data_IF_966090055304
#
_entry.id   IF_966090055304
#
_cell.length_a   1.000
_cell.length_b   1.000
_cell.length_c   1.000
_cell.angle_alpha   90.00
_cell.angle_beta   90.00
_cell.angle_gamma   90.00
#
_symmetry.space_group_name_H-M   'P 1'
#
loop_
_entity.id
_entity.type
_entity.pdbx_description
1 polymer ?
2 polymer ?
3 non-polymer ?
4 non-polymer ?
5 non-polymer ?
6 non-polymer ?
7 non-polymer ?
8 water ?
#
# COMPACT_ATOMS: atom_id res chain seq x y z
N UNK A 1 16.66 22.56 14.87
CA UNK A 1 15.54 21.86 14.17
C UNK A 1 15.19 20.51 14.82
N UNK A 2 13.91 20.14 14.74
CA UNK A 2 13.40 18.91 15.35
C UNK A 2 12.50 18.21 14.34
N UNK A 3 12.56 16.90 14.35
CA UNK A 3 11.88 16.08 13.34
C UNK A 3 10.35 16.17 13.38
N UNK A 4 9.80 16.53 14.55
CA UNK A 4 8.36 16.64 14.75
C UNK A 4 7.76 17.84 14.01
N UNK A 5 8.53 18.92 13.90
CA UNK A 5 8.09 20.15 13.21
C UNK A 5 8.64 20.19 11.79
N UNK A 6 7.73 20.27 10.81
CA UNK A 6 8.12 20.45 9.41
C UNK A 6 9.02 19.30 8.92
N UNK A 7 8.92 18.13 9.56
CA UNK A 7 9.76 16.96 9.24
C UNK A 7 11.27 17.24 9.44
N UNK A 8 11.59 18.18 10.35
CA UNK A 8 12.98 18.64 10.52
C UNK A 8 13.61 19.30 9.31
N UNK A 9 12.77 19.72 8.37
CA UNK A 9 13.20 20.24 7.08
C UNK A 9 13.65 19.15 6.09
N UNK A 10 13.59 17.89 6.51
CA UNK A 10 14.06 16.76 5.66
C UNK A 10 13.06 16.48 4.54
N UNK A 11 13.55 16.07 3.39
CA UNK A 11 12.66 15.66 2.30
C UNK A 11 12.02 14.33 2.62
N UNK A 12 12.77 13.43 3.25
CA UNK A 12 12.34 12.07 3.56
C UNK A 12 12.43 11.81 5.05
N UNK A 13 13.40 11.07 5.55
CA UNK A 13 13.39 10.58 6.93
C UNK A 13 14.26 11.45 7.83
N UNK A 14 13.91 11.53 9.11
CA UNK A 14 14.56 12.52 10.05
C UNK A 14 14.87 11.80 11.35
N UNK A 15 16.08 11.97 11.87
CA UNK A 15 16.48 11.43 13.19
C UNK A 15 16.95 12.59 14.06
N UNK A 16 16.44 12.63 15.31
CA UNK A 16 16.89 13.59 16.32
C UNK A 16 18.10 12.99 17.04
N UNK A 17 19.06 13.84 17.38
CA UNK A 17 20.29 13.45 18.07
C UNK A 17 20.49 14.35 19.29
N UNK A 18 21.38 13.92 20.19
CA UNK A 18 21.58 14.63 21.46
C UNK A 18 22.15 16.03 21.22
N UNK A 19 21.51 17.03 21.83
CA UNK A 19 21.83 18.44 21.60
C UNK A 19 20.91 18.99 20.54
N UNK A 20 21.28 20.11 19.94
CA UNK A 20 20.47 20.71 18.87
C UNK A 20 20.82 20.05 17.52
N UNK A 21 20.88 18.71 17.48
CA UNK A 21 21.34 18.00 16.28
C UNK A 21 20.21 17.23 15.58
N UNK A 22 20.31 17.15 14.25
CA UNK A 22 19.29 16.47 13.43
C UNK A 22 20.01 15.86 12.24
N UNK A 23 19.65 14.63 11.84
CA UNK A 23 20.21 14.07 10.61
C UNK A 23 19.06 13.61 9.74
N UNK A 24 19.05 14.06 8.50
CA UNK A 24 18.09 13.56 7.52
C UNK A 24 18.65 12.35 6.85
N UNK A 25 17.75 11.48 6.38
CA UNK A 25 18.18 10.28 5.68
C UNK A 25 17.26 10.04 4.49
N UNK A 26 17.68 9.17 3.61
CA UNK A 26 16.91 8.86 2.40
C UNK A 26 16.69 7.38 2.29
N UNK A 27 15.61 7.03 1.59
CA UNK A 27 15.28 5.63 1.33
C UNK A 27 16.35 5.01 0.44
N UNK A 28 16.44 3.68 0.49
CA UNK A 28 17.23 2.95 -0.50
C UNK A 28 16.86 3.43 -1.89
N UNK A 29 17.85 3.58 -2.75
CA UNK A 29 17.68 4.08 -4.08
C UNK A 29 17.74 5.60 -4.22
N UNK A 30 18.08 6.25 -3.10
CA UNK A 30 18.29 7.71 -3.08
C UNK A 30 19.55 8.01 -2.27
N UNK A 31 20.11 9.20 -2.51
CA UNK A 31 21.23 9.70 -1.72
C UNK A 31 20.93 11.11 -1.26
N UNK A 32 21.50 11.47 -0.13
CA UNK A 32 21.28 12.80 0.50
C UNK A 32 22.23 13.82 -0.12
N UNK A 33 21.71 14.97 -0.50
CA UNK A 33 22.50 16.04 -1.09
C UNK A 33 23.25 16.78 0.02
N UNK A 34 24.15 17.65 -0.43
CA UNK A 34 25.01 18.42 0.50
C UNK A 34 24.25 19.45 1.32
N UNK A 35 23.03 19.79 0.92
CA UNK A 35 22.16 20.60 1.75
C UNK A 35 21.72 19.91 3.03
N UNK A 36 21.93 18.58 3.12
CA UNK A 36 21.62 17.82 4.29
C UNK A 36 20.16 17.44 4.45
N UNK A 37 19.33 17.79 3.45
CA UNK A 37 17.87 17.59 3.51
C UNK A 37 17.27 16.89 2.28
N UNK A 38 17.81 17.16 1.09
CA UNK A 38 17.23 16.71 -0.17
C UNK A 38 17.70 15.32 -0.52
N UNK A 39 16.81 14.54 -1.16
CA UNK A 39 17.16 13.20 -1.60
C UNK A 39 17.08 13.14 -3.12
N UNK A 40 18.07 12.51 -3.78
CA UNK A 40 18.08 12.41 -5.21
C UNK A 40 18.18 10.92 -5.60
N UNK A 41 17.43 10.49 -6.61
CA UNK A 41 17.55 9.09 -7.02
C UNK A 41 18.97 8.67 -7.42
N UNK A 42 19.32 7.42 -7.11
CA UNK A 42 20.60 6.83 -7.50
C UNK A 42 20.41 5.62 -8.41
N UNK A 43 19.16 5.29 -8.66
CA UNK A 43 18.80 4.15 -9.53
C UNK A 43 17.77 4.62 -10.54
N UNK A 44 17.50 3.78 -11.55
CA UNK A 44 16.60 4.13 -12.61
C UNK A 44 15.13 4.17 -12.12
N UNK A 45 14.79 3.25 -11.23
CA UNK A 45 13.39 3.09 -10.76
C UNK A 45 13.30 3.15 -9.26
N UNK A 46 13.60 4.34 -8.69
CA UNK A 46 13.46 4.51 -7.25
C UNK A 46 12.01 4.37 -6.79
N UNK A 47 11.81 3.94 -5.56
CA UNK A 47 10.45 3.81 -5.06
C UNK A 47 9.70 5.12 -5.05
N UNK A 48 8.38 5.06 -5.28
CA UNK A 48 7.52 6.20 -5.08
C UNK A 48 7.60 7.31 -6.10
N UNK A 49 8.25 7.05 -7.23
CA UNK A 49 8.27 7.94 -8.38
C UNK A 49 7.64 7.27 -9.58
N UNK A 50 6.97 8.06 -10.41
CA UNK A 50 6.21 7.55 -11.55
C UNK A 50 6.97 7.88 -12.82
N UNK A 51 7.67 6.90 -13.43
CA UNK A 51 8.56 7.13 -14.56
C UNK A 51 7.95 7.93 -15.72
N UNK A 52 6.72 7.64 -16.12
CA UNK A 52 6.15 8.38 -17.26
C UNK A 52 5.93 9.85 -16.94
N UNK A 53 5.74 10.18 -15.67
CA UNK A 53 5.58 11.57 -15.26
C UNK A 53 6.93 12.25 -15.02
N UNK A 54 7.91 11.51 -14.50
CA UNK A 54 9.25 12.05 -14.29
C UNK A 54 9.94 12.36 -15.62
N UNK A 55 9.64 11.57 -16.66
CA UNK A 55 10.13 11.86 -18.02
C UNK A 55 9.37 13.03 -18.70
N UNK A 56 8.08 13.14 -18.40
CA UNK A 56 7.22 14.22 -18.94
C UNK A 56 7.70 15.63 -18.54
N UNK A 57 8.29 15.76 -17.34
CA UNK A 57 8.82 17.04 -16.84
C UNK A 57 10.36 17.17 -16.84
N UNK A 58 11.08 16.10 -17.20
CA UNK A 58 12.55 16.16 -17.34
C UNK A 58 12.96 16.96 -18.57
N UNK B 1 -13.64 0.72 -7.08
CA UNK B 1 -13.61 2.16 -6.76
C UNK B 1 -14.88 2.82 -7.29
N UNK B 2 -15.56 3.57 -6.43
CA UNK B 2 -16.77 4.33 -6.78
C UNK B 2 -16.46 5.80 -6.94
N UNK B 3 -16.83 6.38 -8.09
CA UNK B 3 -16.70 7.82 -8.28
C UNK B 3 -15.28 8.30 -8.58
N UNK B 4 -14.40 7.39 -8.98
CA UNK B 4 -13.02 7.77 -9.34
C UNK B 4 -12.88 7.93 -10.84
N UNK B 5 -11.67 7.71 -11.34
CA UNK B 5 -11.35 7.79 -12.73
C UNK B 5 -10.38 6.69 -13.08
N UNK B 6 -10.23 6.42 -14.35
CA UNK B 6 -9.23 5.44 -14.81
C UNK B 6 -7.84 6.01 -14.42
N UNK B 7 -7.02 5.18 -13.80
CA UNK B 7 -5.63 5.57 -13.54
C UNK B 7 -4.92 5.47 -14.88
N UNK B 8 -4.37 6.58 -15.42
CA UNK B 8 -3.70 6.46 -16.69
C UNK B 8 -2.61 5.39 -16.64
N UNK B 9 -2.56 4.55 -17.69
CA UNK B 9 -1.65 3.41 -17.69
C UNK B 9 -0.23 3.85 -17.31
N UNK B 10 0.36 3.18 -16.33
CA UNK B 10 1.72 3.54 -15.84
C UNK B 10 1.75 4.56 -14.71
N UNK B 11 0.62 5.19 -14.37
CA UNK B 11 0.61 6.14 -13.26
C UNK B 11 0.31 5.56 -11.90
N UNK B 12 -0.02 4.28 -11.87
CA UNK B 12 -0.21 3.54 -10.64
C UNK B 12 0.71 2.29 -10.66
N UNK B 13 2.03 2.49 -10.83
CA UNK B 13 2.88 1.35 -11.23
C UNK B 13 3.19 0.32 -10.10
N UNK B 14 2.82 0.67 -8.90
CA UNK B 14 2.92 -0.17 -7.71
C UNK B 14 1.72 -1.04 -7.48
N UNK B 15 0.64 -0.82 -8.23
CA UNK B 15 -0.58 -1.57 -8.00
C UNK B 15 -0.37 -3.02 -8.41
N UNK B 16 -0.85 -3.92 -7.56
CA UNK B 16 -0.80 -5.37 -7.79
C UNK B 16 -2.24 -5.90 -7.96
N UNK B 17 -2.40 -6.84 -8.87
CA UNK B 17 -3.64 -7.66 -8.97
C UNK B 17 -3.31 -9.06 -8.48
N UNK B 18 -4.08 -9.55 -7.52
CA UNK B 18 -3.97 -10.93 -7.03
C UNK B 18 -5.10 -11.78 -7.64
N UNK B 19 -4.69 -12.93 -8.15
CA UNK B 19 -5.57 -13.91 -8.81
C UNK B 19 -5.50 -15.24 -8.08
N UNK B 20 -6.66 -15.93 -8.02
CA UNK B 20 -6.68 -17.31 -7.49
C UNK B 20 -7.43 -18.13 -8.53
N UNK B 21 -6.81 -19.21 -9.02
CA UNK B 21 -7.28 -19.91 -10.29
C UNK B 21 -7.73 -19.01 -11.53
N UNK B 22 -6.92 -18.02 -11.80
CA UNK B 22 -7.21 -16.97 -12.76
C UNK B 22 -8.26 -15.93 -12.43
N UNK B 23 -8.95 -16.05 -11.30
CA UNK B 23 -10.03 -15.17 -10.93
C UNK B 23 -9.53 -14.04 -10.05
N UNK B 24 -10.05 -12.86 -10.25
CA UNK B 24 -9.71 -11.71 -9.42
C UNK B 24 -10.00 -11.98 -7.96
N UNK B 25 -9.00 -11.79 -7.11
CA UNK B 25 -9.17 -11.92 -5.66
C UNK B 25 -9.17 -10.58 -4.92
N UNK B 26 -8.08 -9.83 -5.10
CA UNK B 26 -7.81 -8.64 -4.30
C UNK B 26 -6.74 -7.82 -4.99
N UNK B 27 -6.53 -6.62 -4.47
CA UNK B 27 -5.37 -5.83 -4.84
C UNK B 27 -4.20 -6.02 -3.92
N UNK B 28 -3.12 -5.31 -4.25
CA UNK B 28 -1.93 -5.30 -3.39
C UNK B 28 -1.03 -4.15 -3.80
N UNK B 29 0.07 -3.98 -3.05
CA UNK B 29 1.05 -2.93 -3.31
C UNK B 29 2.45 -3.53 -3.36
N UNK B 30 3.14 -3.26 -4.43
CA UNK B 30 4.55 -3.63 -4.54
C UNK B 30 5.36 -2.64 -3.68
N UNK B 31 6.18 -3.18 -2.78
CA UNK B 31 7.13 -2.33 -1.99
C UNK B 31 8.61 -2.61 -2.23
N UNK B 32 8.92 -3.70 -2.91
CA UNK B 32 10.26 -4.04 -3.37
C UNK B 32 10.08 -5.02 -4.50
N UNK B 33 11.17 -5.51 -5.11
CA UNK B 33 10.99 -6.42 -6.23
C UNK B 33 10.41 -7.79 -5.93
N UNK B 34 10.46 -8.24 -4.68
CA UNK B 34 9.87 -9.54 -4.30
C UNK B 34 8.78 -9.44 -3.24
N UNK B 35 8.45 -8.23 -2.79
CA UNK B 35 7.52 -8.07 -1.67
C UNK B 35 6.30 -7.24 -2.02
N UNK B 36 5.12 -7.78 -1.66
CA UNK B 36 3.82 -7.16 -1.88
C UNK B 36 3.05 -7.10 -0.57
N UNK B 37 2.41 -5.97 -0.31
CA UNK B 37 1.60 -5.81 0.87
C UNK B 37 0.14 -5.88 0.42
N UNK B 38 -0.65 -6.68 1.12
CA UNK B 38 -2.08 -6.78 0.83
C UNK B 38 -2.89 -6.84 2.16
N UNK B 39 -4.15 -7.27 2.09
CA UNK B 39 -4.99 -7.36 3.26
C UNK B 39 -5.11 -8.83 3.71
N UNK B 40 -4.95 -9.09 5.00
CA UNK B 40 -5.09 -10.44 5.51
C UNK B 40 -6.43 -11.11 5.12
N UNK B 41 -7.53 -10.34 5.14
CA UNK B 41 -8.88 -10.93 4.93
C UNK B 41 -9.03 -11.52 3.53
N UNK B 42 -8.19 -11.10 2.58
CA UNK B 42 -8.18 -11.67 1.24
C UNK B 42 -7.91 -13.17 1.19
N UNK B 43 -7.31 -13.71 2.25
CA UNK B 43 -6.81 -15.07 2.25
C UNK B 43 -7.63 -16.00 3.14
N UNK B 44 -8.76 -15.53 3.67
CA UNK B 44 -9.56 -16.36 4.62
C UNK B 44 -10.10 -17.64 3.98
N UNK B 45 -10.37 -17.63 2.67
CA UNK B 45 -11.09 -18.74 2.03
C UNK B 45 -10.23 -19.46 1.00
N UNK B 46 -8.92 -19.32 1.08
CA UNK B 46 -8.03 -19.96 0.12
C UNK B 46 -7.92 -21.45 0.47
N UNK B 47 -8.21 -22.30 -0.51
CA UNK B 47 -8.15 -23.74 -0.31
C UNK B 47 -6.80 -24.29 -0.77
N UNK B 48 -6.39 -23.88 -1.98
CA UNK B 48 -5.09 -24.27 -2.56
C UNK B 48 -4.14 -23.07 -2.63
N UNK B 49 -3.33 -22.92 -1.60
CA UNK B 49 -2.41 -21.81 -1.45
C UNK B 49 -1.38 -21.72 -2.55
N UNK B 50 -1.27 -22.75 -3.40
CA UNK B 50 -0.28 -22.84 -4.44
C UNK B 50 -0.74 -22.31 -5.79
N UNK B 51 -1.99 -21.82 -5.88
CA UNK B 51 -2.55 -21.24 -7.12
C UNK B 51 -2.78 -19.70 -7.00
N UNK B 52 -2.03 -19.03 -6.15
CA UNK B 52 -2.13 -17.59 -5.94
C UNK B 52 -1.10 -16.91 -6.83
N UNK B 53 -1.52 -15.96 -7.66
CA UNK B 53 -0.66 -15.27 -8.60
C UNK B 53 -0.77 -13.77 -8.36
N UNK B 54 0.38 -13.10 -8.40
CA UNK B 54 0.42 -11.64 -8.37
C UNK B 54 0.77 -11.11 -9.75
N UNK B 55 0.05 -10.11 -10.25
CA UNK B 55 0.32 -9.51 -11.51
C UNK B 55 0.69 -8.02 -11.31
N UNK B 56 1.85 -7.65 -11.86
CA UNK B 56 2.36 -6.30 -11.88
C UNK B 56 2.24 -5.74 -13.30
N UNK B 57 2.16 -4.43 -13.40
CA UNK B 57 2.05 -3.77 -14.70
C UNK B 57 0.72 -3.94 -15.40
N UNK B 58 -0.28 -4.39 -14.66
CA UNK B 58 -1.61 -4.58 -15.22
C UNK B 58 -2.31 -3.24 -15.33
N UNK B 59 -3.24 -3.15 -16.30
CA UNK B 59 -3.99 -1.95 -16.50
C UNK B 59 -5.39 -2.29 -16.97
N UNK B 60 -5.46 -2.83 -18.17
CA UNK B 60 -6.77 -3.19 -18.79
C UNK B 60 -6.85 -4.70 -18.80
N UNK B 61 -7.75 -5.23 -17.99
CA UNK B 61 -7.90 -6.70 -17.83
C UNK B 61 -8.39 -7.43 -19.10
N UNK B 62 -8.91 -6.68 -20.04
CA UNK B 62 -9.42 -7.28 -21.28
C UNK B 62 -8.35 -7.62 -22.29
N UNK B 63 -7.12 -7.10 -22.12
CA UNK B 63 -6.11 -7.25 -23.15
C UNK B 63 -4.76 -7.55 -22.52
N UNK B 64 -3.88 -8.13 -23.32
CA UNK B 64 -2.49 -8.31 -22.97
C UNK B 64 -1.71 -7.32 -23.79
N UNK B 65 -0.96 -6.43 -23.13
CA UNK B 65 -0.13 -5.49 -23.88
C UNK B 65 1.40 -5.73 -23.75
N UNK B 66 1.80 -6.71 -22.97
CA UNK B 66 3.21 -7.02 -22.79
C UNK B 66 3.93 -6.37 -21.61
N UNK B 67 3.27 -5.42 -20.95
CA UNK B 67 3.85 -4.78 -19.75
C UNK B 67 3.52 -5.55 -18.47
N UNK B 68 2.59 -6.50 -18.54
CA UNK B 68 2.23 -7.31 -17.38
C UNK B 68 3.34 -8.26 -17.02
N UNK B 69 3.54 -8.46 -15.72
CA UNK B 69 4.45 -9.48 -15.20
C UNK B 69 3.73 -10.27 -14.12
N UNK B 70 3.65 -11.58 -14.31
CA UNK B 70 3.01 -12.48 -13.36
C UNK B 70 4.03 -13.26 -12.56
N UNK B 71 3.76 -13.42 -11.27
CA UNK B 71 4.58 -14.21 -10.37
C UNK B 71 3.71 -15.06 -9.45
N UNK B 72 4.17 -16.26 -9.17
CA UNK B 72 3.58 -17.05 -8.08
C UNK B 72 3.89 -16.43 -6.74
N UNK B 73 2.92 -16.51 -5.84
CA UNK B 73 3.09 -16.09 -4.47
C UNK B 73 3.64 -17.27 -3.69
N UNK B 74 4.86 -17.14 -3.21
CA UNK B 74 5.58 -18.17 -2.44
C UNK B 74 5.25 -18.19 -0.96
N UNK B 75 4.90 -17.05 -0.37
CA UNK B 75 4.62 -16.96 1.07
C UNK B 75 3.57 -15.90 1.26
N UNK B 76 2.59 -16.19 2.14
CA UNK B 76 1.62 -15.21 2.61
C UNK B 76 1.82 -15.13 4.12
N UNK B 77 2.25 -13.98 4.61
CA UNK B 77 2.59 -13.80 6.01
C UNK B 77 1.55 -12.90 6.66
N UNK B 78 0.93 -13.41 7.75
CA UNK B 78 -0.16 -12.70 8.42
C UNK B 78 0.16 -12.53 9.90
N UNK B 79 -0.17 -11.38 10.50
CA UNK B 79 0.16 -11.17 11.92
C UNK B 79 -0.64 -12.11 12.80
N UNK B 80 -0.01 -12.60 13.86
CA UNK B 80 -0.66 -13.52 14.82
C UNK B 80 -1.96 -12.98 15.39
N UNK B 81 -2.05 -11.66 15.48
CA UNK B 81 -3.19 -10.97 16.02
C UNK B 81 -4.43 -10.90 15.11
N UNK B 82 -4.26 -11.18 13.81
CA UNK B 82 -5.40 -11.23 12.89
C UNK B 82 -6.25 -12.47 13.16
N UNK B 83 -7.56 -12.27 13.21
CA UNK B 83 -8.51 -13.38 13.36
C UNK B 83 -9.41 -13.48 12.14
N UNK B 84 -9.36 -14.58 11.41
CA UNK B 84 -10.23 -14.75 10.25
C UNK B 84 -11.69 -14.42 10.54
N UNK B 85 -12.32 -13.73 9.60
CA UNK B 85 -13.72 -13.34 9.76
C UNK B 85 -13.94 -12.01 10.47
N UNK B 86 -12.85 -11.37 10.91
CA UNK B 86 -12.92 -10.09 11.56
C UNK B 86 -12.05 -9.06 10.79
N UNK B 87 -12.04 -7.83 11.29
CA UNK B 87 -11.44 -6.72 10.53
C UNK B 87 -10.13 -6.20 11.07
N UNK B 88 -9.78 -6.46 12.33
CA UNK B 88 -8.59 -5.84 12.93
C UNK B 88 -7.33 -6.51 12.40
N UNK B 89 -6.25 -5.76 12.37
CA UNK B 89 -4.94 -6.28 11.91
C UNK B 89 -4.99 -6.82 10.48
N UNK B 90 -5.60 -6.06 9.59
CA UNK B 90 -5.91 -6.53 8.25
C UNK B 90 -4.75 -6.24 7.29
N UNK B 91 -3.70 -7.03 7.44
CA UNK B 91 -2.49 -6.87 6.64
C UNK B 91 -1.85 -8.23 6.35
N UNK B 92 -1.31 -8.35 5.17
CA UNK B 92 -0.56 -9.52 4.75
C UNK B 92 0.69 -9.06 4.00
N UNK B 93 1.80 -9.79 4.19
CA UNK B 93 3.03 -9.56 3.45
C UNK B 93 3.27 -10.79 2.60
N UNK B 94 3.34 -10.57 1.29
CA UNK B 94 3.49 -11.60 0.29
C UNK B 94 4.87 -11.60 -0.33
N UNK B 95 5.52 -12.77 -0.33
CA UNK B 95 6.80 -12.96 -0.98
C UNK B 95 6.56 -13.58 -2.36
N UNK B 96 7.08 -12.95 -3.41
CA UNK B 96 6.95 -13.50 -4.74
C UNK B 96 8.02 -14.59 -4.97
N UNK B 97 7.70 -15.54 -5.85
CA UNK B 97 8.63 -16.67 -6.10
C UNK B 97 9.88 -16.23 -6.83
N UNK B 98 9.77 -15.18 -7.62
CA UNK B 98 10.86 -14.58 -8.35
C UNK B 98 10.63 -13.08 -8.39
N UNK B 99 11.70 -12.26 -8.36
CA UNK B 99 11.48 -10.82 -8.43
C UNK B 99 10.76 -10.39 -9.70
N UNK B 100 9.95 -9.33 -9.59
CA UNK B 100 9.53 -8.61 -10.78
C UNK B 100 10.70 -7.77 -11.26
N UNK B 101 10.67 -7.41 -12.55
CA UNK B 101 11.66 -6.53 -13.15
C UNK B 101 11.09 -5.14 -13.15
N UNK B 102 11.80 -4.18 -12.58
CA UNK B 102 11.31 -2.83 -12.58
C UNK B 102 11.42 -2.22 -13.98
N UNK B 103 10.36 -1.52 -14.35
CA UNK B 103 10.19 -0.94 -15.69
C UNK B 103 9.40 0.35 -15.51
N UNK B 104 9.14 1.07 -16.61
CA UNK B 104 8.30 2.22 -16.51
C UNK B 104 6.88 1.89 -15.96
N UNK B 105 6.47 0.62 -16.09
CA UNK B 105 5.12 0.21 -15.68
C UNK B 105 5.08 -0.59 -14.39
N UNK B 106 6.26 -0.82 -13.78
CA UNK B 106 6.37 -1.68 -12.58
C UNK B 106 7.42 -1.00 -11.68
N UNK B 107 6.93 -0.40 -10.60
CA UNK B 107 7.76 0.38 -9.67
C UNK B 107 7.20 0.21 -8.27
N UNK B 108 8.06 -0.02 -7.25
CA UNK B 108 7.55 -0.15 -5.88
C UNK B 108 7.12 1.21 -5.30
N UNK B 109 6.13 1.18 -4.42
CA UNK B 109 5.78 2.29 -3.55
C UNK B 109 6.72 2.26 -2.35
N UNK B 110 7.17 3.42 -1.88
CA UNK B 110 8.05 3.43 -0.70
C UNK B 110 7.31 3.05 0.59
N UNK B 111 7.86 2.10 1.33
CA UNK B 111 7.37 1.79 2.67
C UNK B 111 8.08 2.80 3.58
N UNK B 112 7.33 3.73 4.19
CA UNK B 112 8.00 4.77 4.98
C UNK B 112 8.52 4.28 6.32
N UNK B 113 9.48 5.00 6.90
CA UNK B 113 9.76 4.82 8.31
C UNK B 113 8.55 5.17 9.18
N UNK B 114 8.42 4.52 10.33
CA UNK B 114 7.29 4.74 11.22
C UNK B 114 7.17 6.18 11.68
N UNK B 115 8.26 6.73 12.22
CA UNK B 115 8.23 8.14 12.70
C UNK B 115 7.76 9.11 11.63
N UNK B 116 8.34 8.98 10.45
CA UNK B 116 7.97 9.82 9.32
C UNK B 116 6.48 9.67 9.01
N UNK B 117 6.02 8.43 9.01
CA UNK B 117 4.62 8.17 8.64
C UNK B 117 3.65 8.73 9.65
N UNK B 118 3.97 8.56 10.93
CA UNK B 118 3.15 9.06 12.05
C UNK B 118 3.17 10.59 12.24
N UNK B 119 4.34 11.18 12.08
CA UNK B 119 4.53 12.60 12.34
C UNK B 119 4.25 13.49 11.15
N UNK B 120 4.42 12.95 9.93
CA UNK B 120 4.29 13.73 8.70
C UNK B 120 3.21 13.22 7.75
N UNK B 121 3.32 11.96 7.33
CA UNK B 121 2.38 11.47 6.31
C UNK B 121 0.94 11.43 6.81
N UNK B 122 0.76 11.12 8.10
CA UNK B 122 -0.56 11.02 8.74
C UNK B 122 -1.36 12.30 8.68
N UNK B 123 -0.68 13.42 8.46
CA UNK B 123 -1.29 14.76 8.33
C UNK B 123 -1.41 15.30 6.92
N UNK B 124 -1.00 14.53 5.92
CA UNK B 124 -1.28 14.89 4.56
C UNK B 124 -2.74 14.53 4.34
N UNK B 125 -3.54 15.51 3.92
CA UNK B 125 -4.97 15.33 3.93
C UNK B 125 -5.45 14.29 2.92
N UNK B 126 -5.01 14.42 1.67
CA UNK B 126 -5.51 13.58 0.58
C UNK B 126 -4.48 12.54 0.17
N UNK B 127 -4.98 11.35 -0.14
CA UNK B 127 -4.15 10.27 -0.65
C UNK B 127 -4.96 9.51 -1.72
N UNK B 128 -4.27 8.75 -2.54
CA UNK B 128 -4.89 7.98 -3.62
C UNK B 128 -5.14 6.54 -3.24
N UNK B 129 -6.32 6.04 -3.60
CA UNK B 129 -6.69 4.63 -3.44
C UNK B 129 -7.08 4.09 -4.80
N UNK B 130 -6.73 2.84 -5.08
CA UNK B 130 -6.87 2.32 -6.42
C UNK B 130 -7.25 0.85 -6.45
N UNK B 131 -7.79 0.41 -7.58
CA UNK B 131 -8.14 -1.00 -7.72
C UNK B 131 -9.07 -1.28 -8.90
N UNK B 132 -9.30 -2.57 -9.12
CA UNK B 132 -10.24 -3.05 -10.14
C UNK B 132 -11.52 -3.55 -9.45
N UNK B 133 -11.84 -3.01 -8.28
CA UNK B 133 -13.02 -3.40 -7.56
C UNK B 133 -14.29 -2.85 -8.18
N UNK B 134 -15.38 -3.12 -7.48
CA UNK B 134 -16.71 -2.69 -7.93
C UNK B 134 -16.78 -1.18 -8.15
N UNK B 135 -17.38 -0.80 -9.29
CA UNK B 135 -17.58 0.60 -9.65
C UNK B 135 -18.76 1.23 -8.93
N UNK B 136 -19.61 0.38 -8.36
CA UNK B 136 -20.82 0.78 -7.61
C UNK B 136 -21.06 -0.31 -6.57
N UNK B 137 -21.70 0.06 -5.49
CA UNK B 137 -22.18 -0.91 -4.54
C UNK B 137 -23.17 -1.85 -5.27
N UNK B 138 -23.02 -3.14 -5.07
CA UNK B 138 -23.83 -4.17 -5.78
C UNK B 138 -23.65 -4.10 -7.31
N UNK B 139 -22.49 -3.62 -7.77
CA UNK B 139 -22.23 -3.42 -9.18
C UNK B 139 -21.07 -4.28 -9.69
N UNK B 140 -20.85 -4.21 -10.99
CA UNK B 140 -19.74 -4.93 -11.68
C UNK B 140 -18.37 -4.30 -11.36
N UNK B 141 -17.35 -5.14 -11.39
CA UNK B 141 -15.98 -4.68 -11.19
C UNK B 141 -15.45 -4.01 -12.44
N UNK B 142 -14.38 -3.24 -12.28
CA UNK B 142 -13.77 -2.47 -13.35
C UNK B 142 -12.84 -3.27 -14.24
N UNK B 143 -12.86 -3.03 -15.56
CA UNK B 143 -11.89 -3.63 -16.47
C UNK B 143 -10.56 -2.83 -16.54
N UNK B 144 -10.63 -1.53 -16.33
CA UNK B 144 -9.43 -0.69 -16.28
C UNK B 144 -9.18 -0.26 -14.84
N UNK B 145 -7.90 -0.15 -14.46
CA UNK B 145 -7.57 0.23 -13.09
C UNK B 145 -8.09 1.62 -12.78
N UNK B 146 -8.77 1.74 -11.64
CA UNK B 146 -9.38 2.99 -11.23
C UNK B 146 -8.61 3.58 -10.04
N UNK B 147 -8.71 4.89 -9.87
CA UNK B 147 -8.05 5.60 -8.80
C UNK B 147 -8.93 6.74 -8.29
N UNK B 148 -8.80 7.01 -6.99
CA UNK B 148 -9.63 8.01 -6.30
C UNK B 148 -8.83 8.75 -5.26
N UNK B 149 -8.97 10.07 -5.21
CA UNK B 149 -8.34 10.89 -4.17
C UNK B 149 -9.30 10.98 -3.01
N UNK B 150 -8.87 10.58 -1.82
CA UNK B 150 -9.73 10.56 -0.61
C UNK B 150 -9.04 11.30 0.54
N UNK B 151 -9.81 12.04 1.35
CA UNK B 151 -9.21 12.70 2.50
C UNK B 151 -9.28 11.84 3.74
N UNK B 152 -8.28 11.95 4.61
CA UNK B 152 -8.17 11.15 5.80
C UNK B 152 -8.81 11.88 6.97
N UNK B 153 -9.41 11.13 7.88
CA UNK B 153 -10.03 11.68 9.07
C UNK B 153 -9.27 11.21 10.31
N UNK B 154 -9.17 12.07 11.31
CA UNK B 154 -8.82 11.58 12.65
C UNK B 154 -9.94 10.67 13.14
N UNK B 155 -9.59 9.60 13.85
CA UNK B 155 -10.58 8.57 14.20
C UNK B 155 -11.74 9.11 15.07
N UNK B 156 -11.40 9.99 16.02
CA UNK B 156 -12.43 10.68 16.80
C UNK B 156 -13.46 11.35 15.88
N UNK B 157 -12.99 12.01 14.83
CA UNK B 157 -13.88 12.65 13.86
C UNK B 157 -14.65 11.67 13.01
N UNK B 158 -14.05 10.52 12.69
CA UNK B 158 -14.75 9.51 11.91
C UNK B 158 -15.92 8.95 12.69
N UNK B 159 -15.66 8.62 13.95
CA UNK B 159 -16.68 8.10 14.85
C UNK B 159 -17.80 9.13 15.05
N UNK B 160 -17.42 10.40 15.25
CA UNK B 160 -18.38 11.54 15.38
C UNK B 160 -19.21 11.72 14.11
N UNK B 161 -18.54 11.78 12.96
CA UNK B 161 -19.23 12.01 11.68
C UNK B 161 -20.03 10.81 11.15
N UNK B 162 -19.80 9.61 11.68
CA UNK B 162 -20.44 8.38 11.17
C UNK B 162 -21.76 8.05 11.86
N UNK B 163 -22.78 7.72 11.06
CA UNK B 163 -24.14 7.49 11.57
C UNK B 163 -25.04 6.83 10.52
N UNK B 168 -21.60 -3.41 14.23
CA UNK B 168 -20.72 -2.34 13.74
C UNK B 168 -19.29 -2.48 14.34
N UNK B 169 -18.26 -2.75 13.50
CA UNK B 169 -16.90 -2.81 14.09
C UNK B 169 -16.39 -1.43 14.57
N UNK B 170 -15.63 -1.44 15.66
CA UNK B 170 -14.90 -0.25 16.12
C UNK B 170 -13.83 0.10 15.08
N UNK B 171 -13.42 1.35 15.10
CA UNK B 171 -12.21 1.78 14.40
C UNK B 171 -11.11 1.70 15.44
N UNK B 172 -10.19 0.75 15.28
CA UNK B 172 -9.11 0.54 16.23
C UNK B 172 -7.90 1.40 15.88
N UNK B 173 -6.87 1.34 16.72
CA UNK B 173 -5.63 2.05 16.46
C UNK B 173 -4.85 1.47 15.28
N UNK B 174 -5.32 0.33 14.77
CA UNK B 174 -4.70 -0.32 13.60
C UNK B 174 -5.44 0.01 12.31
N UNK B 175 -6.32 1.00 12.38
CA UNK B 175 -7.13 1.45 11.27
C UNK B 175 -7.18 2.97 11.21
N UNK B 176 -7.64 3.48 10.06
CA UNK B 176 -8.05 4.85 9.93
C UNK B 176 -9.15 4.97 8.90
N UNK B 177 -9.96 6.02 9.02
CA UNK B 177 -11.00 6.32 8.05
C UNK B 177 -10.53 7.27 6.98
N UNK B 178 -11.04 7.09 5.76
CA UNK B 178 -10.81 8.05 4.70
C UNK B 178 -11.92 7.97 3.70
N UNK B 179 -12.22 9.12 3.09
CA UNK B 179 -13.22 9.19 2.05
C UNK B 179 -14.28 10.24 2.33
N UNK B 180 -15.49 9.93 1.91
CA UNK B 180 -16.61 10.88 1.93
C UNK B 180 -17.83 10.21 2.51
N UNK B 181 -18.64 10.97 3.25
CA UNK B 181 -19.87 10.44 3.85
C UNK B 181 -21.13 10.72 3.01
N UNK B 182 -21.01 11.32 1.82
CA UNK B 182 -22.20 11.70 1.01
C UNK B 182 -22.63 10.67 -0.05
N UNK B 183 -22.04 9.47 0.01
CA UNK B 183 -22.39 8.41 -0.92
C UNK B 183 -21.87 8.56 -2.34
N UNK B 184 -20.87 9.42 -2.54
CA UNK B 184 -20.44 9.71 -3.90
C UNK B 184 -19.18 8.96 -4.32
N UNK B 185 -18.24 8.79 -3.40
CA UNK B 185 -16.89 8.36 -3.73
C UNK B 185 -16.34 7.48 -2.62
N UNK B 186 -15.79 6.32 -3.00
CA UNK B 186 -15.31 5.38 -2.03
C UNK B 186 -14.50 4.29 -2.70
N UNK B 187 -13.78 3.52 -1.90
CA UNK B 187 -13.28 2.24 -2.33
C UNK B 187 -14.43 1.24 -2.14
N UNK B 188 -14.27 0.02 -2.64
CA UNK B 188 -15.39 -0.95 -2.64
C UNK B 188 -14.88 -2.36 -2.67
N UNK B 189 -15.81 -3.32 -2.55
CA UNK B 189 -15.44 -4.72 -2.67
C UNK B 189 -14.64 -4.95 -3.94
N UNK B 190 -13.59 -5.76 -3.82
CA UNK B 190 -12.70 -6.01 -4.92
C UNK B 190 -11.48 -5.12 -4.93
N UNK B 191 -11.52 -4.01 -4.22
CA UNK B 191 -10.33 -3.13 -4.06
C UNK B 191 -9.51 -3.52 -2.85
N UNK B 192 -10.05 -4.36 -1.97
CA UNK B 192 -9.37 -4.86 -0.79
C UNK B 192 -7.94 -5.24 -1.08
N UNK B 193 -7.06 -4.82 -0.18
CA UNK B 193 -5.64 -5.09 -0.31
C UNK B 193 -4.81 -4.08 -1.07
N UNK B 194 -5.46 -3.22 -1.86
CA UNK B 194 -4.79 -2.25 -2.63
C UNK B 194 -4.24 -1.07 -1.82
N UNK B 195 -3.50 -0.21 -2.49
CA UNK B 195 -2.80 0.88 -1.82
C UNK B 195 -3.66 2.07 -1.49
N UNK B 196 -3.35 2.67 -0.36
CA UNK B 196 -3.69 4.06 -0.02
C UNK B 196 -2.31 4.71 0.03
N UNK B 197 -2.04 5.51 -0.99
CA UNK B 197 -0.70 6.06 -1.28
C UNK B 197 -0.72 7.57 -1.04
N UNK B 198 0.33 8.08 -0.37
CA UNK B 198 0.35 9.43 0.12
C UNK B 198 1.60 10.13 -0.45
N UNK B 199 1.40 11.29 -1.03
CA UNK B 199 2.48 12.07 -1.63
C UNK B 199 3.09 13.04 -0.61
N UNK B 200 4.42 13.10 -0.58
CA UNK B 200 5.12 14.11 0.21
C UNK B 200 6.41 14.50 -0.47
N UNK B 201 6.51 15.78 -0.80
CA UNK B 201 7.69 16.36 -1.42
C UNK B 201 8.30 15.52 -2.56
N UNK B 202 7.43 15.14 -3.50
CA UNK B 202 7.81 14.55 -4.76
C UNK B 202 7.86 13.02 -4.82
N UNK B 203 7.53 12.38 -3.71
CA UNK B 203 7.62 10.92 -3.59
C UNK B 203 6.36 10.39 -2.91
N UNK B 204 5.97 9.19 -3.33
CA UNK B 204 4.76 8.55 -2.80
C UNK B 204 5.10 7.42 -1.86
N UNK B 205 4.28 7.29 -0.83
CA UNK B 205 4.50 6.34 0.24
C UNK B 205 3.27 5.51 0.60
N UNK B 206 3.47 4.28 1.07
CA UNK B 206 2.34 3.45 1.51
C UNK B 206 1.90 3.83 2.93
N UNK B 207 0.67 4.35 3.05
CA UNK B 207 0.10 4.67 4.35
C UNK B 207 -1.10 3.82 4.76
N UNK B 208 -1.80 3.23 3.78
CA UNK B 208 -2.93 2.38 4.16
C UNK B 208 -3.14 1.24 3.19
N UNK B 209 -3.92 0.27 3.65
CA UNK B 209 -4.39 -0.85 2.81
C UNK B 209 -5.93 -0.79 2.78
N UNK B 210 -6.51 -0.87 1.58
CA UNK B 210 -7.99 -0.96 1.46
C UNK B 210 -8.47 -2.16 2.29
N UNK B 211 -9.32 -1.93 3.28
CA UNK B 211 -9.67 -3.01 4.22
C UNK B 211 -11.17 -3.30 4.27
N UNK B 212 -11.97 -2.33 4.68
CA UNK B 212 -13.41 -2.59 4.86
C UNK B 212 -14.25 -1.32 4.87
N UNK B 213 -15.57 -1.53 4.88
CA UNK B 213 -16.51 -0.43 5.02
C UNK B 213 -17.91 -0.98 5.10
N UNK B 214 -18.83 -0.12 5.51
CA UNK B 214 -20.27 -0.46 5.52
C UNK B 214 -20.79 -0.24 4.11
N UNK B 215 -21.02 -1.33 3.38
CA UNK B 215 -21.34 -1.26 1.97
C UNK B 215 -20.22 -0.52 1.25
N UNK B 216 -20.55 0.21 0.20
CA UNK B 216 -19.63 1.10 -0.53
C UNK B 216 -20.28 2.41 -0.86
N UNK B 217 -19.63 3.51 -0.57
CA UNK B 217 -20.20 4.83 -0.75
C UNK B 217 -21.58 4.87 -0.08
N UNK B 218 -21.65 4.36 1.15
CA UNK B 218 -22.90 4.37 1.93
C UNK B 218 -22.98 5.69 2.62
N UNK B 219 -24.12 6.39 2.45
CA UNK B 219 -24.30 7.68 3.11
C UNK B 219 -24.09 7.53 4.62
N UNK B 220 -23.35 8.46 5.22
CA UNK B 220 -23.04 8.41 6.65
C UNK B 220 -21.90 7.50 7.06
N UNK B 221 -21.17 6.95 6.09
CA UNK B 221 -20.04 6.05 6.41
C UNK B 221 -18.84 6.33 5.53
N UNK B 222 -17.66 5.98 6.05
CA UNK B 222 -16.38 6.20 5.37
C UNK B 222 -15.69 4.86 5.11
N UNK B 223 -14.78 4.83 4.14
CA UNK B 223 -13.93 3.65 3.97
C UNK B 223 -12.95 3.52 5.13
N UNK B 224 -12.59 2.30 5.46
CA UNK B 224 -11.67 2.02 6.54
C UNK B 224 -10.46 1.32 5.95
N UNK B 225 -9.29 1.74 6.43
CA UNK B 225 -7.99 1.35 5.88
C UNK B 225 -7.10 0.84 7.00
N UNK B 226 -6.28 -0.16 6.70
CA UNK B 226 -5.31 -0.62 7.67
C UNK B 226 -4.22 0.43 7.83
N UNK B 227 -3.89 0.75 9.09
CA UNK B 227 -2.93 1.83 9.40
C UNK B 227 -1.52 1.25 9.34
N UNK B 228 -0.94 1.37 8.16
CA UNK B 228 0.32 0.66 7.85
C UNK B 228 1.46 1.06 8.78
N UNK B 229 1.43 2.29 9.28
CA UNK B 229 2.47 2.79 10.22
C UNK B 229 2.67 1.90 11.45
N UNK B 230 1.61 1.22 11.88
CA UNK B 230 1.68 0.31 13.01
C UNK B 230 2.48 -0.95 12.71
N UNK B 231 2.71 -1.23 11.41
CA UNK B 231 3.32 -2.49 10.97
C UNK B 231 4.69 -2.35 10.33
N UNK B 232 5.27 -1.15 10.35
CA UNK B 232 6.52 -0.94 9.62
C UNK B 232 7.62 -1.87 10.13
N UNK B 233 7.85 -1.87 11.45
CA UNK B 233 8.91 -2.69 12.03
C UNK B 233 8.63 -4.19 11.84
N UNK B 234 7.35 -4.58 11.92
CA UNK B 234 6.95 -5.96 11.67
C UNK B 234 7.27 -6.39 10.21
N UNK B 235 6.93 -5.53 9.26
CA UNK B 235 7.23 -5.78 7.84
C UNK B 235 8.73 -5.84 7.59
N UNK B 236 9.47 -4.87 8.14
CA UNK B 236 10.88 -4.79 7.88
C UNK B 236 11.63 -6.01 8.41
N UNK B 237 11.26 -6.46 9.60
CA UNK B 237 11.88 -7.66 10.15
C UNK B 237 11.61 -8.88 9.27
N UNK B 238 10.37 -9.05 8.83
CA UNK B 238 10.04 -10.18 7.95
C UNK B 238 10.78 -10.12 6.63
N UNK B 239 10.97 -8.94 6.06
CA UNK B 239 11.68 -8.84 4.77
C UNK B 239 13.15 -9.23 4.89
N UNK B 240 13.71 -9.16 6.10
CA UNK B 240 15.08 -9.60 6.37
C UNK B 240 15.19 -11.09 6.69
N UNK B 241 14.06 -11.78 6.80
CA UNK B 241 14.04 -13.18 7.23
C UNK B 241 14.13 -14.14 6.06
N UNK B 242 14.66 -15.33 6.32
CA UNK B 242 14.62 -16.39 5.32
C UNK B 242 13.22 -16.97 5.12
N UNK B 243 12.86 -17.34 3.88
CA UNK B 243 11.61 -18.03 3.62
C UNK B 243 11.51 -19.36 4.37
N UNK B 244 10.27 -19.75 4.69
CA UNK B 244 9.97 -21.01 5.39
C UNK B 244 9.07 -21.85 4.51
N UNK B 245 9.22 -23.20 4.57
CA UNK B 245 8.34 -24.03 3.78
C UNK B 245 6.87 -23.80 4.15
N UNK B 246 5.98 -23.98 3.16
CA UNK B 246 4.54 -23.80 3.35
C UNK B 246 4.12 -22.36 3.12
N UNK B 247 3.12 -22.14 2.28
CA UNK B 247 2.79 -20.79 1.80
C UNK B 247 2.38 -19.88 2.98
N UNK B 248 1.41 -20.32 3.75
CA UNK B 248 0.91 -19.48 4.84
C UNK B 248 1.86 -19.48 6.04
N UNK B 249 2.19 -18.30 6.54
CA UNK B 249 2.97 -18.17 7.76
C UNK B 249 2.29 -17.17 8.68
N UNK B 250 1.99 -17.57 9.91
CA UNK B 250 1.55 -16.64 10.90
C UNK B 250 2.76 -16.21 11.68
N UNK B 251 2.98 -14.90 11.78
CA UNK B 251 4.17 -14.33 12.42
C UNK B 251 3.73 -13.49 13.62
N UNK B 252 4.44 -13.58 14.75
CA UNK B 252 4.04 -12.81 15.92
C UNK B 252 3.98 -11.33 15.65
N UNK B 253 2.94 -10.70 16.18
CA UNK B 253 2.79 -9.26 16.21
C UNK B 253 2.52 -8.86 17.68
N UNK B 254 3.20 -7.86 18.22
CA UNK B 254 4.23 -7.05 17.54
C UNK B 254 5.51 -7.79 17.14
X LIG C 1 5.91 11.34 -9.61
X LIG C 1 7.12 10.68 -9.91
X LIG C 1 6.10 12.20 -8.37
X LIG C 1 6.36 11.36 -7.23
X LIG C 1 4.82 12.97 -8.21
X LIG C 1 3.85 12.31 -9.02
X LIG D 1 21.28 8.87 3.78
X LIG D 1 20.17 8.03 3.93
X LIG D 1 21.76 8.66 2.36
X LIG D 1 21.94 7.29 2.02
X LIG D 1 23.10 9.37 2.32
X LIG D 1 23.30 9.71 0.98
X LIG E 1 -3.66 -5.99 -19.56
X LIG F 1 15.84 -15.70 9.67
X LIG G 1 1.58 -25.05 1.27
X LIG H 1 -5.98 9.49 14.67
X LIG H 1 -4.61 9.52 14.15
X LIG H 1 -5.94 8.71 15.93
X LIG H 1 -6.44 10.86 14.96
X LIG H 1 -6.94 8.80 13.77
X LIG I 1 -13.63 -8.00 -0.78
X LIG I 1 -13.62 -8.71 -2.06
X LIG I 1 -12.73 -8.66 0.19
X LIG I 1 -15.02 -7.97 -0.27
X LIG I 1 -13.17 -6.61 -1.11
X LIG J 1 -17.35 2.48 9.44
X LIG J 1 -18.77 2.56 9.32
X LIG J 1 -16.90 3.63 10.30
X LIG J 1 -17.74 3.68 11.48
X LIG J 1 -16.89 4.94 9.56
X LIG J 1 -17.85 5.11 8.54
X LIG K 1 -16.48 -0.41 1.68
X LIG K 1 -15.84 0.70 1.41
X LIG K 1 -15.66 -1.51 1.50
X LIG K 1 -15.09 -11.67 5.13
X LIG K 1 -14.43 -0.99 1.11
X LIG K 1 -15.48 -5.62 2.67
X LIG K 1 -15.10 -8.84 4.45
X LIG K 1 -14.78 -7.61 3.91
X LIG K 1 -13.40 -1.87 0.83
X LIG K 1 -17.37 -9.94 6.97
X LIG K 1 -13.55 -3.24 0.97
X LIG K 1 -13.14 -7.29 5.63
X LIG K 1 -15.73 -10.55 7.48
X LIG K 1 -14.80 -10.58 6.08
X LIG K 1 -14.56 0.40 1.07
X LIG K 1 -14.43 -9.32 5.58
X LIG K 1 -13.95 -12.66 5.02
X LIG K 1 -15.85 -2.88 1.63
X LIG K 1 -15.81 -11.93 7.82
X LIG K 1 -15.10 -9.59 8.34
X LIG K 1 -14.92 -5.08 1.53
X LIG K 1 -14.78 -3.73 1.36
X LIG K 1 -15.88 -4.94 3.64
X LIG K 1 -12.96 -12.34 4.41
X LIG K 1 -16.37 1.99 1.48
X LIG K 1 -15.53 -7.14 2.68
X LIG K 1 -14.04 -13.88 5.59
X LIG K 1 -13.44 -8.52 6.18
X LIG K 1 -13.79 -6.81 4.49
#
# INVERSE_FOLDING_TARGET
LICVNENGGCEQYCSDHTGTKRSCRCHEGYSLLADGVSCTPTVEYPCGKIPILEKRNASKPQGR
IVGGKVCPKGECPWQVLLLVNGAQLCGGTLINTIWVVSAAHCFDKIKNWRNLIAVLGEHDLSEHDGDEQSRRVAQVIIPSTYVPGTTNHDIALLRLHQPVVLTDHVVPLCLPERTFSERTLAFVRFSLVSGWGQLLDRGATALELMVLNVPRLMTQDCLQQSRKVGDSPNITEYMFCAGYSDGSKDSCKGDSGGPHATHYRGTWYLTGIVSWGQGCATVGHFGVYTRVSQYIEWLQKLMRSEPRPGVLLRAPFP
GOL C1 O1 C2 O2 C3 O3
GOL C1 O1 C2 O2 C3 O3
CA CA
CL CL
CL CL
SO4 S O1 O2 O3 O4
SO4 S O1 O2 O3 O4
GOL C1 O1 C2 O2 C3 O3
7ZJ N3 C4 C6 C7 C8 C10 C17 C21 C22 C24 C26 C28 S1 N2 N5 C9 C11 C12 O13 O14 N15 C16 O18 O19 N20 C23 N25 C27 C29
#
